data_IF_522157674821
#
_entry.id   IF_522157674821
#
_cell.length_a   1.000
_cell.length_b   1.000
_cell.length_c   1.000
_cell.angle_alpha   90.00
_cell.angle_beta   90.00
_cell.angle_gamma   90.00
#
_symmetry.space_group_name_H-M   'P 1'
#
loop_
_entity.id
_entity.type
_entity.pdbx_description
1 polymer ?
#
# COMPACT_ATOMS: atom_id res chain seq x y z
N UNK A 1 8.93 19.38 -9.87
CA UNK A 1 7.92 17.93 -9.82
C UNK A 1 6.56 17.98 -10.86
N UNK A 2 6.66 16.61 -11.45
CA UNK A 2 5.50 16.59 -12.23
C UNK A 2 4.46 16.49 -11.30
N UNK A 3 3.06 16.82 -11.56
CA UNK A 3 1.75 16.31 -10.57
C UNK A 3 1.48 14.35 -10.46
N UNK A 4 1.97 14.30 -11.64
CA UNK A 4 1.75 12.63 -11.72
C UNK A 4 2.86 12.02 -10.45
N UNK A 5 4.10 12.50 -10.81
CA UNK A 5 5.21 12.11 -9.73
C UNK A 5 4.86 11.99 -7.85
N UNK A 6 4.21 13.47 -7.83
CA UNK A 6 3.92 13.72 -6.56
C UNK A 6 2.66 13.16 -6.35
N UNK A 7 1.43 12.43 -6.89
CA UNK A 7 0.59 11.23 -6.89
C UNK A 7 0.43 9.99 -6.56
N UNK A 8 1.96 10.03 -7.05
CA UNK A 8 2.47 8.88 -6.97
C UNK A 8 3.37 8.03 -5.54
N UNK A 9 4.07 9.37 -5.43
CA UNK A 9 4.91 10.09 -3.98
C UNK A 9 3.43 9.40 -2.48
N UNK A 10 2.54 10.47 -2.62
CA UNK A 10 1.49 10.21 -2.13
C UNK A 10 0.64 8.92 -1.84
N UNK A 11 0.57 8.43 -3.02
CA UNK A 11 0.11 6.79 -3.12
C UNK A 11 0.97 5.83 -2.03
N UNK A 12 2.38 6.02 -2.19
CA UNK A 12 3.31 4.91 -1.66
C UNK A 12 3.56 5.28 -0.19
N UNK A 13 2.87 6.96 -0.10
CA UNK A 13 2.99 7.23 1.71
C UNK A 13 1.84 6.87 2.01
N UNK A 14 0.61 6.69 1.33
CA UNK A 14 -0.58 5.70 1.96
C UNK A 14 -0.10 4.39 2.32
N UNK A 15 0.35 3.70 1.58
CA UNK A 15 0.81 2.11 1.45
C UNK A 15 1.72 2.33 3.20
N UNK A 16 2.82 3.15 3.32
CA UNK A 16 3.21 3.21 4.56
C UNK A 16 2.56 2.87 5.72
N UNK A 17 1.84 4.11 5.68
CA UNK A 17 0.13 4.43 6.55
C UNK A 17 -0.10 3.30 6.55
N UNK A 18 -0.87 2.53 5.99
CA UNK A 18 -2.05 1.20 6.05
C UNK A 18 -0.87 0.21 6.78
N UNK A 19 0.42 -0.14 6.19
CA UNK A 19 1.20 -0.88 6.90
C UNK A 19 1.72 -0.36 8.38
N UNK A 20 2.18 1.09 8.63
CA UNK A 20 2.24 1.17 10.26
C UNK A 20 0.56 0.95 11.07
N UNK A 21 -0.30 0.90 10.10
CA UNK A 21 -1.54 0.82 11.11
C UNK A 21 -1.82 -0.55 11.51
N UNK A 22 -1.68 -1.41 10.19
CA UNK A 22 -1.90 -2.78 10.49
C UNK A 22 -1.18 -3.69 11.74
N UNK A 23 0.07 -2.74 11.95
CA UNK A 23 0.39 -3.20 13.23
C UNK A 23 0.06 -2.30 14.59
N UNK A 24 -0.51 -1.64 14.96
CA UNK A 24 -1.39 -0.32 15.94
C UNK A 24 -2.87 -1.07 16.13
N UNK A 25 -3.52 -2.57 16.70
CA UNK A 25 -4.45 -3.34 16.74
C UNK A 25 -5.59 -2.49 17.34
N UNK A 26 -5.07 -1.43 18.44
CA UNK A 26 -5.97 -0.58 18.85
C UNK A 26 -6.68 0.40 18.04
N UNK A 27 -6.45 0.86 16.97
CA UNK A 27 -6.56 1.55 15.98
C UNK A 27 -7.77 0.69 15.10
N UNK A 28 -7.63 -0.27 14.72
CA UNK A 28 -8.23 -1.41 13.73
C UNK A 28 -9.33 -1.01 13.27
N UNK A 29 -10.47 -0.64 14.09
CA UNK A 29 -12.00 -0.34 14.36
C UNK A 29 -12.36 0.96 14.28
N UNK A 30 -11.33 2.05 13.83
CA UNK A 30 -11.25 3.46 13.65
C UNK A 30 -12.24 3.38 11.69
N UNK A 31 -12.84 4.09 11.77
CA UNK A 31 -13.16 4.57 10.51
C UNK A 31 -12.16 5.05 9.48
N UNK A 32 -11.04 5.85 10.14
CA UNK A 32 -10.21 6.46 8.99
C UNK A 32 -9.33 5.08 8.54
N UNK A 33 -8.95 4.53 9.10
CA UNK A 33 -7.88 3.15 9.52
C UNK A 33 -8.46 2.53 8.37
N UNK A 34 -10.12 1.57 8.53
CA UNK A 34 -10.90 1.42 7.51
C UNK A 34 -10.59 1.62 6.09
N UNK A 35 -10.38 2.87 6.04
CA UNK A 35 -10.54 3.58 4.71
C UNK A 35 -9.29 3.60 4.35
N UNK A 36 -8.28 3.86 4.79
CA UNK A 36 -6.84 3.65 3.87
C UNK A 36 -6.62 2.11 4.15
N UNK A 37 -7.06 1.23 4.93
CA UNK A 37 -6.58 0.10 4.48
C UNK A 37 -7.49 0.10 3.04
N UNK A 38 -8.47 0.10 2.80
CA UNK A 38 -9.31 -0.20 1.66
C UNK A 38 -8.70 0.75 0.80
N UNK A 39 -7.98 1.55 0.63
CA UNK A 39 -7.27 2.05 -0.43
C UNK A 39 -5.97 1.66 -0.43
N UNK A 40 -5.23 1.29 -0.20
CA UNK A 40 -4.30 0.02 -0.22
C UNK A 40 -4.43 -0.62 -0.51
N UNK A 41 -5.35 -1.49 -0.07
CA UNK A 41 -6.57 -2.97 -0.61
C UNK A 41 -6.56 -2.85 -1.96
N UNK A 42 -7.21 -1.50 -2.81
CA UNK A 42 -7.18 -1.57 -4.11
C UNK A 42 -5.69 -2.14 -5.33
N UNK A 43 -4.77 -1.49 -4.81
CA UNK A 43 -3.49 -2.70 -5.57
C UNK A 43 -2.72 -3.45 -4.48
N UNK A 44 -2.89 -3.34 -3.42
CA UNK A 44 -2.51 -4.69 -2.75
C UNK A 44 -3.37 -5.88 -3.30
N UNK A 45 -4.51 -5.70 -3.17
CA UNK A 45 -5.38 -7.24 -3.11
C UNK A 45 -5.03 -7.96 -4.46
N UNK A 46 -5.06 -7.77 -5.54
CA UNK A 46 -4.99 -8.33 -6.57
C UNK A 46 -2.99 -8.76 -6.74
N UNK A 47 -2.02 -7.92 -6.20
CA UNK A 47 -0.65 -8.66 -6.48
C UNK A 47 -0.84 -9.70 -4.88
N UNK A 48 -2.18 -9.66 -3.94
CA UNK A 48 -2.06 -10.76 -2.72
C UNK A 48 -2.55 -11.82 -3.40
N UNK A 49 -3.12 -12.23 -4.63
CA UNK A 49 -3.81 -12.92 -5.19
C UNK A 49 -2.44 -14.15 -5.91
N UNK A 50 -1.28 -13.55 -6.41
CA UNK A 50 -0.17 -14.00 -7.13
C UNK A 50 0.70 -14.27 -5.70
N UNK A 51 0.47 -13.84 -4.64
CA UNK A 51 1.30 -14.44 -3.45
C UNK A 51 0.96 -15.66 -2.87
N UNK A 52 2.11 -16.62 -2.54
CA UNK A 52 1.84 -17.56 -1.11
C UNK A 52 1.13 -17.27 -0.35
N UNK A 53 -0.23 -18.05 -0.09
CA UNK A 53 -1.12 -17.72 1.15
C UNK A 53 -0.68 -18.40 2.79
N UNK A 54 0.77 -18.86 2.42
CA UNK A 54 1.30 -19.25 4.02
C UNK A 54 2.53 -18.20 4.02
N UNK A 55 2.42 -17.17 3.46
CA UNK A 55 3.72 -16.14 3.99
C UNK A 55 3.09 -15.31 4.94
N UNK A 56 4.11 -15.37 6.51
CA UNK A 56 4.10 -14.97 7.92
C UNK A 56 3.58 -13.27 7.97
N UNK A 57 3.99 -13.10 6.24
CA UNK A 57 3.78 -11.49 6.31
C UNK A 57 3.54 -10.88 5.04
N UNK A 58 2.35 -9.50 5.25
CA UNK A 58 2.14 -9.54 3.97
C UNK A 58 3.06 -8.79 3.40
N UNK A 59 3.70 -8.86 1.66
CA UNK A 59 4.49 -8.26 1.02
C UNK A 59 4.00 -7.59 -0.03
N UNK A 60 2.71 -7.92 -0.04
CA UNK A 60 1.82 -7.10 -0.92
C UNK A 60 2.28 -5.64 -1.19
N UNK A 61 2.44 -4.88 -0.08
CA UNK A 61 2.46 -3.49 -0.66
C UNK A 61 4.20 -2.58 -0.61
N UNK A 62 4.84 -3.84 -0.46
CA UNK A 62 6.72 -3.94 -1.15
C UNK A 62 6.79 -4.16 -2.47
N UNK A 63 5.75 -5.27 -2.84
CA UNK A 63 5.80 -5.02 -4.44
C UNK A 63 5.18 -3.87 -4.81
N UNK A 64 3.97 -3.51 -4.52
CA UNK A 64 3.23 -2.43 -5.05
C UNK A 64 4.06 -0.98 -5.09
N UNK A 65 5.03 -0.76 -3.81
CA UNK A 65 5.41 0.29 -3.84
C UNK A 65 7.08 0.55 -5.24
N UNK A 66 7.57 -1.37 -5.10
CA UNK A 66 8.35 -1.26 -5.92
C UNK A 66 8.13 -1.03 -7.53
N UNK A 67 7.19 -1.33 -8.11
CA UNK A 67 5.88 -1.10 -9.46
C UNK A 67 6.19 0.47 -9.35
N UNK A 68 5.14 1.11 -8.28
CA UNK A 68 5.16 1.84 -8.65
C UNK A 68 6.19 3.30 -8.65
N UNK A 69 7.24 2.60 -8.16
CA UNK A 69 8.77 3.30 -8.14
C UNK A 69 9.26 3.10 -9.15
N UNK A 70 9.14 1.78 -10.20
CA UNK A 70 9.67 2.06 -11.68
C UNK A 70 8.99 2.90 -12.33
N UNK A 71 7.62 2.88 -12.21
CA UNK A 71 6.27 3.57 -13.11
C UNK A 71 6.98 5.37 -12.60
N UNK A 72 7.36 5.79 -11.72
CA UNK A 72 7.80 7.15 -11.17
C UNK A 72 9.26 7.38 -11.89
N UNK A 73 9.75 6.46 -11.99
CA UNK A 73 10.91 6.45 -12.55
C UNK A 73 11.14 6.51 -14.39
N UNK A 74 10.24 6.17 -15.24
CA UNK A 74 9.59 6.47 -16.80
C UNK A 74 9.07 7.69 -16.77
N UNK A 75 8.13 8.65 -16.00
CA UNK A 75 7.70 9.79 -16.06
C UNK A 75 8.25 10.83 -15.16
#
# INVERSE_FOLDING_TARGET
MGLIRTLIELYILLLFVDVILSYLPQYRRNIWVVRIHKLANYTCAPVRRYLPNDLPFDFSPLIVVVILTILKALW
#
